data_IF_696425449584
#
_entry.id   IF_696425449584
#
_cell.length_a   1.000
_cell.length_b   1.000
_cell.length_c   1.000
_cell.angle_alpha   90.00
_cell.angle_beta   90.00
_cell.angle_gamma   90.00
#
_symmetry.space_group_name_H-M   'P 1'
#
loop_
_entity.id
_entity.type
_entity.pdbx_description
1 polymer ?
#
# COMPACT_ATOMS: atom_id res chain seq x y z
N UNK A 1 -6.25 -12.37 -17.01
CA UNK A 1 -6.98 -13.57 -16.39
C UNK A 1 -6.99 -14.57 -17.41
N UNK A 2 -6.41 -15.21 -18.60
CA UNK A 2 -6.99 -16.23 -19.35
C UNK A 2 -6.35 -17.42 -18.78
N UNK A 3 -5.33 -17.72 -17.97
CA UNK A 3 -5.15 -18.88 -17.26
C UNK A 3 -5.53 -19.05 -15.59
N UNK A 4 -6.57 -18.41 -15.36
CA UNK A 4 -7.65 -18.73 -14.09
C UNK A 4 -7.66 -20.05 -14.14
N UNK A 5 -8.46 -20.64 -14.61
CA UNK A 5 -8.69 -22.22 -14.71
C UNK A 5 -7.62 -22.99 -14.66
N UNK A 6 -6.14 -22.74 -15.19
CA UNK A 6 -4.84 -23.55 -15.10
C UNK A 6 -4.42 -23.44 -14.01
N UNK A 7 -4.14 -22.32 -12.94
CA UNK A 7 -3.70 -21.74 -12.01
C UNK A 7 -4.88 -22.39 -11.15
N UNK A 8 -6.16 -21.95 -10.72
CA UNK A 8 -6.74 -21.88 -9.58
C UNK A 8 -8.17 -23.35 -9.88
N UNK A 9 -7.43 -23.93 -10.59
CA UNK A 9 -8.49 -25.47 -11.44
C UNK A 9 -9.93 -24.93 -11.73
N UNK A 10 -10.28 -26.04 -12.04
CA UNK A 10 -12.00 -25.99 -12.89
C UNK A 10 -13.06 -25.79 -12.41
N UNK A 11 -12.87 -25.32 -11.08
CA UNK A 11 -14.01 -24.88 -10.09
C UNK A 11 -13.77 -23.00 -10.59
N UNK A 12 -13.20 -22.61 -11.01
CA UNK A 12 -13.12 -20.95 -11.58
C UNK A 12 -13.55 -20.48 -11.94
N UNK A 13 -14.84 -19.69 -11.84
CA UNK A 13 -15.49 -18.99 -12.20
C UNK A 13 -15.20 -18.03 -12.75
N UNK A 14 -15.33 -17.22 -13.80
CA UNK A 14 -14.76 -15.39 -14.05
C UNK A 14 -15.88 -14.57 -13.82
N UNK A 15 -17.41 -15.28 -14.02
CA UNK A 15 -18.20 -14.72 -13.92
C UNK A 15 -18.38 -13.99 -12.32
N UNK A 16 -18.17 -14.73 -11.47
CA UNK A 16 -17.76 -14.52 -9.75
C UNK A 16 -16.83 -13.73 -9.75
N UNK A 17 -16.54 -13.28 -10.09
CA UNK A 17 -15.41 -12.08 -10.02
C UNK A 17 -15.74 -10.18 -9.55
N UNK A 18 -15.59 -9.71 -9.21
CA UNK A 18 -15.85 -8.16 -8.83
C UNK A 18 -15.83 -7.36 -9.85
N UNK A 19 -16.26 -6.33 -10.14
CA UNK A 19 -15.81 -5.09 -11.26
C UNK A 19 -14.27 -4.43 -11.38
N UNK A 20 -13.86 -4.38 -9.73
CA UNK A 20 -12.29 -3.82 -9.61
C UNK A 20 -11.25 -5.15 -10.16
N UNK A 21 -11.62 -6.22 -10.10
CA UNK A 21 -10.99 -7.26 -10.53
C UNK A 21 -10.91 -7.46 -12.33
N UNK A 22 -12.13 -7.23 -12.64
CA UNK A 22 -11.76 -7.94 -13.94
C UNK A 22 -11.60 -6.40 -14.66
N UNK A 23 -11.56 -5.19 -14.33
CA UNK A 23 -11.26 -3.93 -14.94
C UNK A 23 -9.36 -4.41 -14.71
N UNK A 24 -9.21 -4.13 -13.63
CA UNK A 24 -7.40 -4.65 -14.00
C UNK A 24 -7.59 -5.76 -14.51
N UNK A 25 -7.58 -6.69 -14.97
CA UNK A 25 -7.32 -7.70 -16.17
C UNK A 25 -7.68 -6.81 -17.35
N UNK A 26 -8.49 -6.22 -17.23
CA UNK A 26 -8.48 -5.34 -19.03
C UNK A 26 -7.56 -4.71 -19.10
N UNK A 27 -7.49 -3.66 -17.86
CA UNK A 27 -6.60 -2.75 -18.19
C UNK A 27 -4.90 -3.16 -18.19
N UNK A 28 -4.44 -4.33 -17.56
CA UNK A 28 -3.34 -4.33 -17.75
C UNK A 28 -3.06 -5.60 -19.07
N UNK A 29 -4.09 -5.78 -19.92
CA UNK A 29 -4.17 -6.55 -21.16
C UNK A 29 -3.69 -5.67 -22.48
N UNK A 30 -4.72 -4.44 -21.97
CA UNK A 30 -4.64 -2.99 -22.83
C UNK A 30 -2.71 -2.55 -22.50
N UNK A 31 -2.68 -2.66 -21.67
CA UNK A 31 -1.31 -1.91 -21.34
C UNK A 31 0.09 -2.98 -21.43
N UNK A 32 0.07 -3.73 -21.62
CA UNK A 32 1.07 -4.72 -21.75
C UNK A 32 2.47 -4.80 -22.42
N UNK A 33 2.04 -3.34 -23.46
CA UNK A 33 3.19 -3.31 -24.28
C UNK A 33 3.82 -2.14 -23.33
N UNK A 34 3.47 -1.94 -22.17
CA UNK A 34 4.25 -0.99 -21.28
C UNK A 34 4.79 -1.56 -20.08
N UNK A 35 5.06 -2.65 -20.26
CA UNK A 35 5.61 -3.43 -19.31
C UNK A 35 7.22 -3.35 -19.18
N UNK A 36 8.07 -3.38 -20.20
CA UNK A 36 9.51 -3.16 -20.35
C UNK A 36 9.45 -1.73 -19.49
N UNK A 37 8.91 -0.59 -19.84
CA UNK A 37 9.21 0.62 -19.47
C UNK A 37 8.77 0.82 -17.84
N UNK A 38 7.39 -0.20 -17.22
CA UNK A 38 7.48 -0.11 -16.09
C UNK A 38 8.47 -0.96 -15.24
N UNK A 39 9.01 -1.92 -16.01
CA UNK A 39 10.16 -2.64 -14.83
C UNK A 39 11.24 -1.93 -14.88
N UNK A 40 11.95 -0.67 -16.09
CA UNK A 40 13.09 -0.25 -16.10
C UNK A 40 12.81 1.05 -14.82
N UNK A 41 11.23 1.61 -15.12
CA UNK A 41 11.15 2.49 -13.51
C UNK A 41 10.72 2.36 -12.43
N UNK A 42 10.33 0.72 -12.10
CA UNK A 42 10.47 0.15 -10.59
C UNK A 42 11.93 0.17 -10.35
N UNK A 43 13.13 -0.46 -11.23
CA UNK A 43 14.47 -0.53 -10.96
C UNK A 43 15.19 0.83 -10.61
N UNK A 44 14.82 2.21 -11.50
CA UNK A 44 15.13 3.80 -11.07
C UNK A 44 14.45 3.85 -9.26
N UNK A 45 12.99 3.60 -9.50
CA UNK A 45 12.74 3.89 -8.04
C UNK A 45 13.30 2.69 -6.74
N UNK A 46 14.13 1.69 -6.94
CA UNK A 46 14.94 0.69 -5.89
C UNK A 46 16.18 1.87 -5.65
N UNK A 47 16.68 2.48 -7.00
CA UNK A 47 18.12 3.47 -6.97
C UNK A 47 17.51 4.73 -5.90
N UNK A 48 16.64 5.50 -6.25
CA UNK A 48 16.13 6.34 -4.92
C UNK A 48 15.73 6.07 -3.60
N UNK A 49 15.53 5.17 -3.54
CA UNK A 49 15.15 4.82 -2.19
C UNK A 49 16.62 4.56 -1.38
N UNK A 50 17.36 3.64 -2.22
CA UNK A 50 18.94 3.43 -1.71
C UNK A 50 19.62 4.77 -1.62
N UNK A 51 19.62 5.40 -2.49
CA UNK A 51 20.35 6.46 -2.10
C UNK A 51 19.75 7.37 -1.28
N UNK A 52 18.61 7.82 -0.75
CA UNK A 52 18.00 8.02 0.66
C UNK A 52 18.32 7.53 1.77
N UNK A 53 18.81 6.62 1.83
CA UNK A 53 19.47 5.94 2.95
C UNK A 53 20.59 5.59 3.43
N UNK A 54 21.66 6.56 2.17
CA UNK A 54 22.86 7.06 2.55
C UNK A 54 22.89 8.37 3.05
N UNK A 55 21.89 8.89 3.48
CA UNK A 55 21.75 10.45 3.89
C UNK A 55 20.56 9.91 5.24
N UNK A 56 19.82 9.12 5.21
CA UNK A 56 18.55 9.12 6.08
C UNK A 56 18.44 7.57 6.66
N UNK A 57 18.45 7.55 7.93
CA UNK A 57 18.28 6.22 8.18
C UNK A 57 16.61 6.05 8.27
N UNK A 58 15.49 6.35 7.85
CA UNK A 58 14.25 6.03 8.13
C UNK A 58 13.68 7.54 7.14
N UNK A 59 12.58 6.73 6.24
CA UNK A 59 11.77 7.69 6.00
C UNK A 59 10.14 7.96 6.62
N UNK A 60 9.48 9.18 6.80
CA UNK A 60 8.94 9.18 7.71
C UNK A 60 7.49 10.11 6.69
N UNK A 61 6.45 8.68 6.13
CA UNK A 61 5.70 9.57 5.77
C UNK A 61 4.20 9.23 6.18
N UNK A 62 2.83 9.75 5.84
CA UNK A 62 1.53 9.79 6.51
C UNK A 62 1.38 8.11 5.49
N UNK A 63 0.40 7.01 6.38
CA UNK A 63 0.24 5.62 5.77
C UNK A 63 -0.67 5.97 4.49
N UNK A 64 -1.93 6.76 5.06
CA UNK A 64 -2.82 6.98 3.95
C UNK A 64 -3.00 8.56 3.74
N UNK A 65 -3.40 8.77 2.43
CA UNK A 65 -3.46 10.44 2.02
C UNK A 65 -4.66 11.05 2.95
N UNK A 66 -5.75 10.22 3.55
CA UNK A 66 -6.81 10.85 3.75
C UNK A 66 -7.46 9.62 5.12
N UNK A 67 -8.33 10.72 6.10
CA UNK A 67 -9.02 9.68 6.97
C UNK A 67 -9.42 8.48 6.10
N UNK A 68 -9.66 7.37 6.95
CA UNK A 68 -10.95 6.52 7.09
C UNK A 68 -12.05 6.84 6.20
N UNK A 69 -12.19 6.01 5.20
CA UNK A 69 -13.34 6.72 4.41
C UNK A 69 -14.56 5.38 5.35
N UNK A 70 -15.80 6.08 4.92
CA UNK A 70 -17.34 5.36 4.88
C UNK A 70 -17.09 3.79 4.45
N UNK A 71 -17.67 2.86 5.44
CA UNK A 71 -17.78 1.41 4.41
C UNK A 71 -18.51 1.56 2.99
N UNK A 72 -18.36 1.18 2.21
CA UNK A 72 -18.57 0.78 0.85
C UNK A 72 -17.67 1.74 0.05
N UNK A 73 -17.08 2.89 0.54
CA UNK A 73 -16.44 4.14 -0.36
C UNK A 73 -15.75 3.53 -1.29
N UNK A 74 -15.04 2.28 -1.08
CA UNK A 74 -14.35 1.21 -1.92
C UNK A 74 -14.79 0.26 -2.61
N UNK A 75 -16.27 0.27 -2.11
CA UNK A 75 -17.19 -1.03 -3.38
C UNK A 75 -16.54 -1.83 -4.40
N UNK A 76 -16.45 -2.80 -4.50
CA UNK A 76 -15.25 -3.49 -5.42
C UNK A 76 -15.97 -3.64 -6.60
N UNK A 77 -17.52 -3.97 -6.58
CA UNK A 77 -18.37 -3.77 -7.46
C UNK A 77 -18.97 -2.77 -8.03
N UNK A 78 -18.62 -1.49 -7.56
CA UNK A 78 -18.64 -0.60 -8.41
C UNK A 78 -18.24 -0.47 -9.66
N UNK A 79 -18.13 0.89 -10.71
CA UNK A 79 -17.36 0.86 -11.73
C UNK A 79 -16.04 1.05 -11.57
N UNK A 80 -14.93 -0.04 -11.94
CA UNK A 80 -13.83 0.23 -12.13
C UNK A 80 -13.24 1.70 -12.08
N UNK A 81 -13.40 2.66 -13.01
CA UNK A 81 -12.73 3.89 -12.64
C UNK A 81 -13.19 4.67 -11.96
N UNK A 82 -14.15 4.65 -11.20
CA UNK A 82 -14.57 5.15 -9.69
C UNK A 82 -13.88 4.62 -9.21
N UNK A 83 -13.45 3.18 -8.41
CA UNK A 83 -13.06 2.87 -7.46
C UNK A 83 -11.61 2.55 -7.53
N UNK A 84 -11.22 2.30 -8.55
CA UNK A 84 -9.37 3.09 -9.17
C UNK A 84 -9.57 4.13 -8.60
N UNK A 85 -10.01 5.20 -9.00
CA UNK A 85 -9.71 7.08 -9.44
C UNK A 85 -9.47 6.84 -7.42
N UNK A 86 -10.67 6.44 -6.67
CA UNK A 86 -10.69 6.68 -5.52
C UNK A 86 -9.66 5.99 -4.37
N UNK A 87 -9.33 4.76 -5.03
CA UNK A 87 -8.32 3.81 -4.38
C UNK A 87 -6.75 4.57 -4.13
N UNK A 88 -7.02 4.96 -5.91
CA UNK A 88 -5.41 5.51 -5.97
C UNK A 88 -5.30 6.92 -5.22
N UNK A 89 -6.38 8.11 -4.70
CA UNK A 89 -6.36 9.23 -4.25
C UNK A 89 -6.24 8.79 -2.36
N UNK A 90 -6.49 8.05 -2.22
CA UNK A 90 -6.26 7.15 -0.69
C UNK A 90 -4.77 6.70 -0.53
N UNK A 91 -4.77 5.41 -1.38
CA UNK A 91 -3.34 4.75 -1.10
C UNK A 91 -2.13 5.76 -1.71
N UNK A 92 -1.98 6.49 -2.11
CA UNK A 92 -0.95 7.29 -2.77
C UNK A 92 0.59 6.88 -2.34
N UNK A 93 0.57 6.61 -0.76
CA UNK A 93 2.19 6.56 -0.31
C UNK A 93 2.59 5.62 -0.25
N UNK A 94 1.65 4.24 0.13
CA UNK A 94 2.04 2.84 0.12
C UNK A 94 2.50 1.83 -0.79
N UNK A 95 2.22 2.54 -1.84
CA UNK A 95 2.51 1.65 -3.12
C UNK A 95 4.01 1.59 -3.64
N UNK A 96 4.94 2.41 -3.20
CA UNK A 96 6.19 2.43 -3.07
C UNK A 96 7.31 1.32 -3.21
N UNK A 97 6.65 0.98 -1.20
CA UNK A 97 7.81 -0.31 -0.50
C UNK A 97 7.26 -1.15 -1.29
N UNK A 98 6.08 -1.66 -1.74
CA UNK A 98 5.07 -2.84 -2.32
C UNK A 98 5.93 -3.05 -3.69
N UNK A 99 6.60 -1.81 -4.06
CA UNK A 99 6.83 -1.72 -5.43
C UNK A 99 8.77 -2.26 -5.68
N UNK A 100 9.32 -1.29 -4.52
CA UNK A 100 10.87 -1.29 -4.41
C UNK A 100 10.83 -3.24 -3.60
N UNK A 101 9.99 -3.39 -2.51
CA UNK A 101 10.32 -4.24 -1.42
C UNK A 101 11.05 -3.71 -0.47
N UNK A 102 10.93 -2.69 -0.11
CA UNK A 102 11.52 -2.27 1.14
C UNK A 102 10.73 -2.03 2.01
N UNK A 103 11.22 -2.31 3.54
CA UNK A 103 10.37 -2.91 4.76
C UNK A 103 9.78 -1.40 4.85
N UNK A 104 8.52 -1.49 5.44
CA UNK A 104 7.83 -0.46 6.40
C UNK A 104 7.21 -0.72 7.38
N UNK A 105 6.84 0.04 8.06
CA UNK A 105 5.86 -0.20 9.16
C UNK A 105 5.07 0.97 9.37
N UNK A 106 4.07 0.83 9.86
CA UNK A 106 2.65 1.58 10.23
C UNK A 106 2.65 1.90 11.92
N UNK A 107 2.26 2.79 12.13
CA UNK A 107 2.22 3.07 13.64
C UNK A 107 0.95 4.23 14.00
N UNK A 108 0.57 4.24 14.82
CA UNK A 108 -0.63 5.34 15.13
C UNK A 108 -0.13 6.55 15.92
N UNK A 109 0.51 7.34 15.50
CA UNK A 109 1.44 8.18 15.80
C UNK A 109 0.67 9.73 15.99
N UNK A 110 -0.73 9.97 15.16
CA UNK A 110 -1.55 11.17 15.65
C UNK A 110 -2.78 10.53 15.80
N UNK A 111 -3.92 11.53 15.93
CA UNK A 111 -5.52 11.60 15.89
C UNK A 111 -5.62 12.59 15.04
N UNK A 112 -7.14 12.21 14.37
CA UNK A 112 -7.77 13.41 13.70
C UNK A 112 -8.70 14.00 14.56
N UNK A 113 -8.67 15.28 13.78
CA UNK A 113 -10.01 16.08 14.25
C UNK A 113 -11.24 15.23 14.86
N UNK A 114 -11.53 14.20 14.90
CA UNK A 114 -13.00 13.56 14.32
C UNK A 114 -12.55 11.88 15.39
N UNK A 115 -11.53 12.26 15.98
CA UNK A 115 -11.14 11.08 16.52
C UNK A 115 -10.21 9.72 16.26
N UNK A 116 -10.10 9.79 15.00
CA UNK A 116 -9.61 8.47 13.95
C UNK A 116 -8.58 8.40 14.38
N UNK A 117 -7.80 7.28 14.52
CA UNK A 117 -6.19 6.83 14.60
C UNK A 117 -5.26 7.59 12.97
N UNK A 118 -4.58 8.16 13.58
CA UNK A 118 -3.58 8.78 11.69
C UNK A 118 -2.55 7.74 12.08
N UNK A 119 -2.77 6.88 10.62
CA UNK A 119 -1.15 6.05 10.27
C UNK A 119 -0.09 6.61 9.82
N UNK A 120 1.07 6.48 10.64
CA UNK A 120 2.23 7.23 10.24
C UNK A 120 3.25 6.05 9.46
N UNK A 121 3.61 6.07 8.40
CA UNK A 121 4.80 4.78 8.01
C UNK A 121 5.79 5.16 8.29
N UNK A 122 6.46 4.66 8.72
CA UNK A 122 8.28 4.38 8.86
C UNK A 122 8.55 3.59 7.65
N UNK A 123 9.73 3.86 6.37
CA UNK A 123 10.06 2.99 5.84
C UNK A 123 11.65 3.15 5.50
N UNK A 124 12.62 2.17 5.32
CA UNK A 124 14.29 1.80 4.99
C UNK A 124 14.48 1.23 4.16
N UNK A 125 15.23 0.92 4.00
CA UNK A 125 15.81 -0.05 2.64
C UNK A 125 15.92 -1.67 3.21
N UNK A 126 15.74 -2.47 2.72
CA UNK A 126 15.86 -3.94 2.57
C UNK A 126 16.78 -4.22 3.50
N UNK A 127 16.54 -4.78 4.32
CA UNK A 127 17.84 -5.95 5.41
C UNK A 127 17.62 -4.64 6.57
N UNK A 128 17.07 -4.30 7.13
CA UNK A 128 17.10 -2.74 8.01
C UNK A 128 15.60 -3.16 8.81
N UNK A 129 15.29 -4.01 8.58
CA UNK A 129 13.89 -4.06 9.53
C UNK A 129 14.07 -4.05 11.08
N UNK A 130 15.23 -4.71 11.29
CA UNK A 130 15.50 -4.12 13.15
C UNK A 130 15.31 -2.59 13.07
N UNK A 131 15.62 -1.76 12.80
CA UNK A 131 15.83 -0.60 12.73
C UNK A 131 14.71 0.15 12.85
N UNK A 132 13.16 -0.59 12.14
CA UNK A 132 12.55 0.27 12.19
C UNK A 132 11.31 -0.52 13.10
N UNK A 133 11.83 -1.69 13.88
CA UNK A 133 11.36 -2.01 15.11
C UNK A 133 11.81 -1.32 16.60
N UNK A 134 12.93 -0.92 16.25
CA UNK A 134 13.57 -0.09 17.25
C UNK A 134 13.04 1.39 17.35
N UNK A 135 13.15 1.99 16.57
CA UNK A 135 12.30 3.34 16.37
C UNK A 135 10.73 3.38 16.84
N UNK A 136 9.99 1.85 16.39
CA UNK A 136 9.01 1.85 17.02
C UNK A 136 8.50 1.57 18.36
N UNK A 137 9.91 0.92 19.11
CA UNK A 137 9.76 0.79 20.26
C UNK A 137 9.87 2.11 20.88
N UNK A 138 10.98 2.82 20.74
CA UNK A 138 11.38 4.22 21.09
C UNK A 138 10.20 5.26 21.19
N UNK A 139 9.07 5.25 19.80
CA UNK A 139 8.07 6.17 19.51
C UNK A 139 7.36 5.53 20.59
N UNK A 140 6.18 4.36 20.95
CA UNK A 140 6.01 3.85 21.78
C UNK A 140 5.96 4.16 22.94
N UNK A 141 7.21 4.24 23.18
CA UNK A 141 8.10 4.18 24.80
C UNK A 141 7.48 6.33 25.20
N UNK A 142 7.96 6.71 23.76
CA UNK A 142 7.77 8.08 24.30
C UNK A 142 6.47 8.48 23.99
N UNK A 143 5.22 8.21 23.26
CA UNK A 143 4.20 8.64 23.61
C UNK A 143 3.13 6.87 23.21
N UNK A 144 2.83 6.42 24.56
CA UNK A 144 2.23 5.04 24.31
C UNK A 144 0.44 5.48 24.13
N UNK A 145 0.27 4.37 22.56
CA UNK A 145 -0.99 4.97 21.94
C UNK A 145 -2.36 3.81 22.59
N UNK A 146 -3.67 4.67 22.84
CA UNK A 146 -4.25 3.58 22.77
C UNK A 146 -4.87 2.23 22.66
N UNK A 147 -4.63 0.96 23.57
CA UNK A 147 -5.27 0.08 22.50
C UNK A 147 -6.76 -0.14 22.56
N UNK A 148 -7.55 -0.82 21.79
CA UNK A 148 -8.98 -0.81 21.65
C UNK A 148 -9.35 -2.03 22.81
N UNK A 149 -8.96 -2.69 22.95
CA UNK A 149 -9.37 -3.74 24.34
C UNK A 149 -8.60 -2.89 25.52
N UNK A 150 -8.54 -1.68 25.42
CA UNK A 150 -7.99 -1.02 27.26
C UNK A 150 -9.63 -0.12 27.37
N UNK A 151 -10.48 0.04 26.64
CA UNK A 151 -11.58 0.68 26.99
C UNK A 151 -12.19 -0.07 28.13
#
# INVERSE_FOLDING_TARGET
MRGGRRTFGPSFDRTRLDNLTLGLDRNAARNLYKLPLAIRRLSASRRITARLSETFDVVLMPTLAHETPPIGYLDPTAPYEQVMGRLMDWVTFTPLQNATGDPAISLPLAESAAGLPVGMMLSTVRGQEARLLEMAYELEQARPWPRINTA
#
